data_IF_441856579462
#
_entry.id   IF_441856579462
#
_cell.length_a   1.000
_cell.length_b   1.000
_cell.length_c   1.000
_cell.angle_alpha   90.00
_cell.angle_beta   90.00
_cell.angle_gamma   90.00
#
_symmetry.space_group_name_H-M   'P 1'
#
loop_
_entity.id
_entity.type
_entity.pdbx_description
1 polymer ?
#
# COMPACT_ATOMS: atom_id res chain seq x y z
N UNK A 1 23.70 -18.75 2.43
CA UNK A 1 22.21 -18.93 3.45
C UNK A 1 21.42 -19.98 3.37
N UNK A 2 20.89 -20.02 4.70
CA UNK A 2 19.83 -21.91 4.49
C UNK A 2 18.59 -20.78 3.88
N UNK A 3 17.59 -22.10 3.61
CA UNK A 3 16.34 -21.47 3.10
C UNK A 3 15.34 -21.15 3.81
N UNK A 4 15.90 -21.80 5.43
CA UNK A 4 15.02 -21.28 6.41
C UNK A 4 15.32 -19.82 6.89
N UNK A 5 16.62 -19.27 6.83
CA UNK A 5 16.62 -18.30 7.06
C UNK A 5 16.41 -16.95 6.03
N UNK A 6 16.49 -17.52 4.67
CA UNK A 6 15.91 -15.97 3.79
C UNK A 6 14.67 -15.87 3.57
N UNK A 7 13.65 -17.25 3.86
CA UNK A 7 12.20 -17.12 4.71
C UNK A 7 11.68 -16.31 5.75
N UNK A 8 12.38 -16.53 6.85
CA UNK A 8 12.11 -15.41 7.81
C UNK A 8 12.91 -13.92 7.80
N UNK A 9 13.57 -13.40 6.62
CA UNK A 9 13.95 -12.39 6.14
C UNK A 9 12.78 -12.13 5.31
N UNK A 10 12.07 -12.39 4.71
CA UNK A 10 10.97 -12.61 3.93
C UNK A 10 9.67 -12.09 4.14
N UNK A 11 9.50 -12.91 5.87
CA UNK A 11 8.63 -12.82 6.94
C UNK A 11 8.34 -11.45 6.75
N UNK A 12 9.99 -10.76 8.04
CA UNK A 12 10.13 -9.73 8.48
C UNK A 12 9.98 -8.50 7.46
N UNK A 13 10.60 -8.50 6.28
CA UNK A 13 10.22 -7.78 4.98
C UNK A 13 8.78 -7.43 4.72
N UNK A 14 7.77 -8.53 4.92
CA UNK A 14 6.85 -8.26 4.31
C UNK A 14 5.59 -7.84 5.74
N UNK A 15 6.30 -7.90 6.91
CA UNK A 15 5.46 -7.21 7.59
C UNK A 15 5.91 -5.42 8.15
N UNK A 16 7.54 -5.38 7.43
CA UNK A 16 7.79 -3.86 7.80
C UNK A 16 7.26 -3.38 6.47
N UNK A 17 6.72 -3.88 5.53
CA UNK A 17 6.24 -3.06 4.35
C UNK A 17 4.88 -3.08 4.83
N UNK A 18 4.20 -3.88 5.43
CA UNK A 18 2.92 -3.63 5.90
C UNK A 18 3.10 -2.07 6.67
N UNK A 19 3.82 -2.44 7.98
CA UNK A 19 3.55 -1.13 9.16
C UNK A 19 4.30 -0.07 7.96
N UNK A 20 5.06 0.08 7.75
CA UNK A 20 5.60 1.30 6.50
C UNK A 20 4.29 1.57 5.60
N UNK A 21 4.12 1.17 4.79
CA UNK A 21 2.62 1.42 3.71
C UNK A 21 1.06 2.02 4.90
N UNK A 22 1.47 1.21 6.06
CA UNK A 22 0.12 1.88 6.48
C UNK A 22 0.49 3.38 7.13
N UNK A 23 1.41 3.41 7.87
CA UNK A 23 2.06 4.42 8.60
C UNK A 23 1.80 5.90 7.43
N UNK A 24 2.63 5.33 6.13
CA UNK A 24 2.94 6.28 5.13
C UNK A 24 1.68 6.32 4.76
N UNK A 25 0.12 5.76 4.30
CA UNK A 25 -0.81 5.81 4.03
C UNK A 25 -1.77 6.82 5.00
N UNK A 26 -1.79 6.76 6.05
CA UNK A 26 -2.32 7.43 7.33
C UNK A 26 -1.53 8.91 7.38
N UNK A 27 -0.53 9.01 7.21
CA UNK A 27 0.12 10.58 7.32
C UNK A 27 -0.29 10.84 6.26
N UNK A 28 -0.53 10.34 4.98
CA UNK A 28 -0.57 11.30 3.74
C UNK A 28 -1.93 11.02 3.71
N UNK A 29 -2.89 10.60 4.10
CA UNK A 29 -4.45 10.83 4.14
C UNK A 29 -5.05 11.77 5.10
N UNK A 30 -4.23 12.20 6.40
CA UNK A 30 -4.21 13.13 7.12
C UNK A 30 -4.08 14.73 6.90
N UNK A 31 -3.30 14.58 5.41
CA UNK A 31 -2.88 16.18 5.03
C UNK A 31 -3.78 16.73 5.03
N UNK A 32 -3.88 17.94 4.92
CA UNK A 32 -5.59 19.17 4.72
C UNK A 32 -5.34 19.02 3.20
N UNK A 33 -6.51 18.85 2.62
CA UNK A 33 -6.70 19.23 1.34
C UNK A 33 -7.75 20.40 1.22
N UNK A 34 -6.73 21.72 0.83
CA UNK A 34 -7.85 22.65 0.09
C UNK A 34 -8.94 22.50 -0.96
N UNK A 35 -9.84 22.15 -0.97
CA UNK A 35 -10.75 22.09 -2.10
C UNK A 35 -11.12 23.59 -2.32
N UNK A 36 -10.89 24.35 -3.24
CA UNK A 36 -11.06 25.84 -3.39
C UNK A 36 -12.94 26.08 -4.06
N UNK A 37 -13.24 26.76 -2.92
CA UNK A 37 -14.49 26.97 -2.91
C UNK A 37 -15.33 27.80 -4.31
N UNK A 38 -14.59 27.63 -5.21
CA UNK A 38 -15.30 27.98 -6.45
C UNK A 38 -14.82 27.36 -7.96
N UNK A 39 -15.48 26.46 -8.08
CA UNK A 39 -15.73 25.71 -9.53
C UNK A 39 -16.85 26.81 -10.68
N UNK A 40 -15.14 27.44 -10.82
CA UNK A 40 -15.35 28.15 -12.47
C UNK A 40 -15.78 26.39 -13.69
N UNK A 41 -16.41 27.23 -14.69
CA UNK A 41 -16.39 26.23 -15.94
C UNK A 41 -15.23 26.38 -16.99
N UNK A 42 -14.26 24.73 -17.02
CA UNK A 42 -13.45 25.15 -17.64
C UNK A 42 -13.52 26.38 -18.39
N UNK A 43 -12.47 26.99 -18.84
CA UNK A 43 -12.36 28.01 -20.17
C UNK A 43 -12.57 26.94 -21.35
N UNK A 44 -13.38 27.71 -22.22
CA UNK A 44 -12.98 27.06 -23.62
C UNK A 44 -12.26 26.53 -24.35
N UNK A 45 -12.09 25.36 -24.22
CA UNK A 45 -10.78 24.90 -24.91
C UNK A 45 -9.56 24.34 -23.58
N UNK A 46 -10.38 24.26 -22.90
CA UNK A 46 -9.48 23.52 -22.08
C UNK A 46 -10.26 22.33 -20.88
N UNK A 47 -9.86 21.36 -20.98
CA UNK A 47 -10.38 20.26 -20.54
C UNK A 47 -9.86 20.13 -18.80
N UNK A 48 -11.04 19.65 -18.01
CA UNK A 48 -11.60 19.49 -16.56
C UNK A 48 -10.24 18.05 -16.32
N UNK A 49 -9.14 18.41 -15.89
CA UNK A 49 -7.88 17.93 -15.25
C UNK A 49 -8.35 17.54 -13.96
N UNK A 50 -8.91 16.36 -13.38
CA UNK A 50 -8.61 16.60 -12.31
C UNK A 50 -7.21 16.17 -10.90
N UNK A 51 -6.27 15.89 -12.23
CA UNK A 51 -4.89 15.56 -11.53
C UNK A 51 -4.46 15.83 -10.20
N UNK A 52 -5.00 16.20 -9.41
CA UNK A 52 -4.98 16.18 -8.17
C UNK A 52 -6.43 16.23 -7.18
N UNK A 53 -7.87 15.88 -7.89
CA UNK A 53 -8.46 15.71 -6.97
C UNK A 53 -9.51 14.57 -6.87
N UNK A 54 -8.30 13.77 -7.09
CA UNK A 54 -9.36 12.24 -6.26
C UNK A 54 -9.18 12.01 -4.47
N UNK A 55 -10.38 11.47 -4.45
CA UNK A 55 -10.79 11.26 -2.98
C UNK A 55 -9.82 10.89 -2.31
N UNK A 56 -8.51 10.10 -2.82
CA UNK A 56 -7.85 9.38 -2.54
C UNK A 56 -6.45 9.91 -3.12
N UNK A 57 -5.60 10.83 -1.81
CA UNK A 57 -4.49 11.43 -2.50
C UNK A 57 -3.47 10.37 -3.49
N UNK A 58 -2.97 9.89 -4.35
CA UNK A 58 -1.76 9.82 -5.13
C UNK A 58 -0.43 9.08 -3.85
N UNK A 59 -0.22 9.71 -2.86
CA UNK A 59 1.10 9.37 -1.82
C UNK A 59 -0.26 8.31 -1.33
N UNK A 60 -1.32 8.17 -0.90
CA UNK A 60 -2.30 7.46 -0.22
C UNK A 60 -2.11 5.72 -1.10
N UNK A 61 -2.68 5.90 -1.68
CA UNK A 61 -2.27 5.11 -3.36
C UNK A 61 -0.92 4.29 -2.54
N UNK A 62 0.16 4.91 -3.07
CA UNK A 62 1.07 4.62 -2.65
C UNK A 62 1.52 3.42 -1.91
N UNK A 63 0.99 4.06 -0.68
CA UNK A 63 0.94 3.63 0.82
C UNK A 63 0.22 2.63 1.00
N UNK A 64 -1.04 2.33 0.20
CA UNK A 64 -1.93 1.29 0.30
C UNK A 64 -1.58 -0.05 -0.82
N UNK A 65 -0.65 0.11 -1.68
CA UNK A 65 -0.28 -0.62 -2.78
C UNK A 65 0.84 -1.16 -1.69
N UNK A 66 1.74 -0.67 -1.27
CA UNK A 66 3.17 -1.23 -0.25
C UNK A 66 2.48 -2.02 0.18
N UNK A 67 1.13 -1.76 1.13
CA UNK A 67 0.09 -2.67 2.39
C UNK A 67 -0.23 -3.90 1.35
N UNK A 68 -0.52 -3.56 0.57
CA UNK A 68 -1.41 -4.67 0.01
C UNK A 68 -0.36 -5.79 -0.26
N UNK A 69 0.96 -5.22 -1.51
CA UNK A 69 2.16 -6.10 -1.33
C UNK A 69 2.64 -6.77 -0.24
N UNK A 70 2.50 -5.98 1.04
CA UNK A 70 3.16 -7.06 2.00
C UNK A 70 2.07 -7.56 2.98
N UNK A 71 0.97 -7.75 2.47
CA UNK A 71 0.01 -8.44 3.02
C UNK A 71 0.13 -10.19 2.46
N UNK A 72 -0.13 -9.66 0.89
CA UNK A 72 -0.30 -10.44 0.11
C UNK A 72 1.42 -11.97 0.46
N UNK A 73 2.45 -11.27 0.60
CA UNK A 73 3.39 -11.60 0.33
C UNK A 73 3.68 -12.37 1.96
N UNK A 74 3.09 -11.87 2.81
CA UNK A 74 2.77 -12.24 4.31
C UNK A 74 2.01 -13.74 3.81
N UNK A 75 1.07 -13.48 3.65
CA UNK A 75 -0.41 -14.54 3.11
C UNK A 75 0.38 -15.90 2.62
N UNK A 76 1.15 -15.59 1.47
CA UNK A 76 1.94 -16.81 0.87
C UNK A 76 2.42 -17.34 1.62
N UNK A 77 3.66 -16.60 2.35
CA UNK A 77 4.81 -17.31 3.18
C UNK A 77 4.18 -17.90 4.64
N UNK A 78 3.16 -17.28 5.08
CA UNK A 78 2.33 -18.28 6.40
C UNK A 78 1.84 -19.35 5.68
N UNK A 79 0.98 -19.54 4.36
CA UNK A 79 0.58 -20.49 4.07
C UNK A 79 1.54 -21.80 3.40
N UNK A 80 2.47 -21.35 3.06
CA UNK A 80 3.96 -22.15 2.71
C UNK A 80 4.33 -22.86 4.24
N UNK A 81 4.75 -22.32 5.17
CA UNK A 81 4.87 -22.16 6.78
C UNK A 81 3.89 -23.66 7.29
N UNK A 82 2.45 -23.27 7.14
CA UNK A 82 1.63 -24.48 7.27
C UNK A 82 1.81 -25.62 6.23
N UNK A 83 1.93 -25.27 5.17
CA UNK A 83 1.83 -26.58 4.23
C UNK A 83 2.80 -27.33 4.57
N UNK A 84 4.22 -26.81 5.02
CA UNK A 84 5.65 -27.51 5.53
C UNK A 84 5.41 -28.37 6.51
N UNK A 85 4.48 -27.88 7.41
CA UNK A 85 4.32 -28.89 8.90
C UNK A 85 3.57 -29.55 8.73
N UNK A 86 2.66 -29.54 8.03
CA UNK A 86 1.11 -30.23 7.54
C UNK A 86 1.97 -31.85 6.60
N UNK A 87 2.86 -31.83 5.96
CA UNK A 87 4.12 -32.64 5.39
C UNK A 87 4.72 -33.36 6.32
N UNK A 88 5.22 -33.13 6.97
CA UNK A 88 5.99 -33.65 8.26
C UNK A 88 5.34 -34.17 9.11
N UNK A 89 3.67 -34.58 9.10
CA UNK A 89 3.03 -35.16 10.06
C UNK A 89 2.23 -36.15 9.43
#
# INVERSE_FOLDING_TARGET
MTFASVKRILLVAAIVAVVVGSVFAVLSAAQTRTIGWFAYAPLSGQVFNPGGEQFVSVPTLIGLTIVALGLMAGAFLAGLVVGERRSRD
#
